data_IF_797773738677
#
_entry.id   IF_797773738677
#
_cell.length_a   1.000
_cell.length_b   1.000
_cell.length_c   1.000
_cell.angle_alpha   90.00
_cell.angle_beta   90.00
_cell.angle_gamma   90.00
#
_symmetry.space_group_name_H-M   'P 1'
#
loop_
_entity.id
_entity.type
_entity.pdbx_description
1 polymer ?
#
# COMPACT_ATOMS: atom_id res chain seq x y z
N UNK A 1 -8.87 -56.25 15.55
CA UNK A 1 -8.62 -55.48 13.97
C UNK A 1 -9.38 -53.85 14.05
N UNK A 2 -9.24 -53.14 15.42
CA UNK A 2 -9.34 -52.09 15.58
C UNK A 2 -8.08 -51.47 16.04
N UNK A 3 -6.90 -51.87 16.25
CA UNK A 3 -5.89 -51.15 17.28
C UNK A 3 -5.08 -50.72 15.80
N UNK A 4 -4.74 -51.59 14.74
CA UNK A 4 -4.32 -51.08 13.57
C UNK A 4 -4.59 -49.66 12.80
N UNK A 5 -5.85 -49.55 12.72
CA UNK A 5 -7.30 -48.55 12.23
C UNK A 5 -6.82 -47.24 13.32
N UNK A 6 -6.61 -47.33 14.45
CA UNK A 6 -6.30 -46.35 15.06
C UNK A 6 -5.41 -45.67 14.91
N UNK A 7 -4.15 -46.19 15.02
CA UNK A 7 -3.03 -46.20 14.53
C UNK A 7 -2.52 -45.42 13.55
N UNK A 8 -3.39 -45.55 12.38
CA UNK A 8 -3.26 -45.39 10.78
C UNK A 8 -3.79 -43.91 11.01
N UNK A 9 -4.86 -44.25 12.14
CA UNK A 9 -5.31 -42.50 11.95
C UNK A 9 -4.77 -41.35 12.80
N UNK A 10 -3.75 -41.99 14.15
CA UNK A 10 -2.94 -41.49 14.75
C UNK A 10 -1.81 -40.87 13.34
N UNK A 11 -1.06 -41.44 12.51
CA UNK A 11 -0.20 -41.43 11.54
C UNK A 11 -0.95 -40.32 10.93
N UNK A 12 -1.98 -40.31 10.44
CA UNK A 12 -2.40 -39.28 9.73
C UNK A 12 -2.69 -37.76 9.91
N UNK A 13 -2.83 -37.81 11.51
CA UNK A 13 -2.94 -36.45 12.58
C UNK A 13 -0.99 -35.78 12.19
N UNK A 14 -0.32 -36.66 12.55
CA UNK A 14 1.10 -36.16 12.24
C UNK A 14 1.87 -35.21 11.18
N UNK A 15 1.30 -36.12 9.98
CA UNK A 15 1.48 -35.28 8.81
C UNK A 15 1.06 -33.97 8.76
N UNK A 16 0.22 -32.78 8.85
CA UNK A 16 -0.87 -32.17 8.71
C UNK A 16 -0.16 -31.27 9.58
N UNK A 17 0.92 -31.36 10.19
CA UNK A 17 1.75 -30.09 10.92
C UNK A 17 3.61 -29.88 11.23
N UNK A 18 3.51 -29.78 9.65
CA UNK A 18 5.37 -28.71 9.74
C UNK A 18 5.55 -27.87 8.82
N UNK A 19 5.59 -26.75 8.26
CA UNK A 19 5.65 -25.82 7.10
C UNK A 19 6.79 -26.82 6.50
N UNK A 20 6.78 -26.33 5.73
CA UNK A 20 8.33 -26.47 4.39
C UNK A 20 7.73 -24.78 3.34
N UNK A 21 9.45 -24.47 3.70
CA UNK A 21 9.53 -23.28 2.95
C UNK A 21 10.11 -23.63 1.51
N UNK A 22 10.40 -22.95 0.86
CA UNK A 22 11.14 -22.92 -0.66
C UNK A 22 9.75 -23.13 -1.72
N UNK A 23 9.51 -22.32 -2.27
CA UNK A 23 9.46 -22.22 -3.87
C UNK A 23 9.65 -20.94 -4.47
N UNK A 24 10.28 -20.76 -5.21
CA UNK A 24 9.88 -18.82 -6.22
C UNK A 24 9.11 -19.67 -7.50
N UNK A 25 9.12 -18.45 -8.20
CA UNK A 25 8.86 -18.00 -9.33
C UNK A 25 7.12 -19.07 -10.24
N UNK A 26 6.71 -17.91 -11.14
CA UNK A 26 6.77 -17.79 -12.55
C UNK A 26 5.35 -17.67 -12.38
N UNK A 27 4.81 -16.46 -13.16
CA UNK A 27 4.10 -16.29 -14.35
C UNK A 27 2.09 -16.57 -14.20
N UNK A 28 1.55 -15.58 -14.01
CA UNK A 28 0.86 -15.13 -15.25
C UNK A 28 -0.76 -15.93 -15.55
N UNK A 29 -1.55 -14.82 -14.90
CA UNK A 29 -2.76 -14.39 -16.13
C UNK A 29 -3.35 -13.37 -16.13
N UNK A 30 -3.57 -12.89 -17.27
CA UNK A 30 -4.75 -12.99 -18.06
C UNK A 30 -6.00 -12.43 -17.46
N UNK A 31 -6.68 -11.53 -16.80
CA UNK A 31 -8.19 -11.33 -17.38
C UNK A 31 -8.86 -9.94 -17.49
N UNK A 32 -9.14 -9.22 -18.59
CA UNK A 32 -9.77 -8.26 -18.79
C UNK A 32 -11.04 -8.23 -19.35
N UNK A 33 -11.49 -7.57 -19.51
CA UNK A 33 -12.58 -6.68 -19.13
C UNK A 33 -14.11 -6.65 -19.25
N UNK A 34 -15.05 -5.83 -18.33
CA UNK A 34 -16.55 -5.88 -19.02
C UNK A 34 -16.73 -4.09 -18.77
N UNK A 35 -16.82 -3.59 -19.98
CA UNK A 35 -17.02 -2.38 -19.78
C UNK A 35 -19.02 -1.75 -19.64
N UNK A 36 -19.01 -0.75 -19.15
CA UNK A 36 -20.02 -0.18 -18.91
C UNK A 36 -20.28 1.24 -19.28
N UNK A 37 -20.85 1.56 -19.97
CA UNK A 37 -20.41 3.39 -20.95
C UNK A 37 -20.81 4.45 -19.61
N UNK A 38 -21.21 5.45 -19.55
CA UNK A 38 -21.19 6.72 -20.47
C UNK A 38 -20.69 8.12 -19.94
N UNK A 39 -19.41 9.08 -20.89
CA UNK A 39 -20.19 9.94 -22.09
C UNK A 39 -19.55 11.59 -21.52
N UNK A 40 -18.72 11.82 -22.54
CA UNK A 40 -18.53 13.24 -22.16
C UNK A 40 -19.36 14.07 -23.38
N UNK A 41 -19.26 15.80 -23.02
CA UNK A 41 -19.76 16.75 -23.50
C UNK A 41 -20.75 17.40 -22.76
N UNK A 42 -20.73 19.12 -22.53
CA UNK A 42 -19.96 19.81 -23.60
C UNK A 42 -19.57 21.10 -22.74
N UNK A 43 -18.33 21.99 -23.03
CA UNK A 43 -18.39 23.41 -22.54
C UNK A 43 -19.65 24.01 -22.93
N UNK A 44 -19.53 25.48 -21.92
CA UNK A 44 -19.51 26.56 -22.65
C UNK A 44 -19.49 27.42 -21.01
N UNK A 45 -19.45 28.42 -21.17
CA UNK A 45 -18.86 29.58 -20.44
C UNK A 45 -19.75 30.37 -20.30
N UNK A 46 -20.36 30.67 -19.01
CA UNK A 46 -20.44 32.07 -18.89
C UNK A 46 -20.45 32.68 -16.83
N UNK A 47 -19.61 33.24 -17.24
CA UNK A 47 -19.64 34.62 -15.83
C UNK A 47 -20.71 34.46 -14.70
N UNK A 48 -20.72 34.45 -13.64
CA UNK A 48 -20.86 35.48 -12.69
C UNK A 48 -20.73 35.28 -10.94
N UNK A 49 -20.02 35.78 -9.96
CA UNK A 49 -20.53 35.56 -8.62
C UNK A 49 -21.39 36.87 -8.57
N UNK A 50 -21.72 36.79 -7.08
CA UNK A 50 -21.31 36.10 -5.60
C UNK A 50 -23.06 35.94 -4.93
N UNK A 51 -23.00 34.83 -4.08
CA UNK A 51 -23.73 34.85 -2.34
C UNK A 51 -23.39 33.99 -1.72
N UNK A 52 -23.22 33.52 -0.74
CA UNK A 52 -23.96 34.23 0.50
C UNK A 52 -25.08 33.76 1.12
N UNK A 53 -25.36 32.96 1.96
CA UNK A 53 -26.71 32.66 2.42
C UNK A 53 -26.26 31.43 3.39
N UNK A 54 -26.29 31.37 4.79
CA UNK A 54 -26.74 30.34 5.81
C UNK A 54 -28.33 30.11 5.92
N UNK A 55 -28.29 28.50 5.37
CA UNK A 55 -29.85 28.02 6.54
C UNK A 55 -30.38 27.01 6.17
N UNK A 56 -30.27 25.82 6.86
CA UNK A 56 -30.78 24.87 7.43
C UNK A 56 -31.80 23.89 6.28
N UNK A 57 -32.39 22.55 6.81
CA UNK A 57 -33.17 22.40 7.66
C UNK A 57 -32.83 20.88 8.17
N UNK A 58 -33.01 20.48 9.76
CA UNK A 58 -33.04 18.82 9.82
C UNK A 58 -34.37 18.35 8.76
N UNK A 59 -33.98 17.03 8.78
CA UNK A 59 -35.56 16.18 8.85
C UNK A 59 -35.18 14.88 8.35
N UNK A 60 -35.92 13.61 9.36
CA UNK A 60 -36.11 12.63 9.80
C UNK A 60 -36.68 12.41 8.10
N UNK A 61 -36.17 11.28 7.63
CA UNK A 61 -37.63 9.78 6.99
C UNK A 61 -36.32 8.96 6.55
N UNK A 62 -37.16 7.63 7.32
CA UNK A 62 -37.50 5.90 6.65
C UNK A 62 -37.24 5.86 5.07
N UNK A 63 -36.47 5.02 4.70
CA UNK A 63 -36.92 3.76 3.70
C UNK A 63 -36.27 2.63 3.46
N UNK A 64 -36.46 1.84 3.54
CA UNK A 64 -36.34 0.40 3.39
C UNK A 64 -35.38 0.11 1.82
N UNK A 65 -34.12 -0.72 2.13
CA UNK A 65 -33.58 -0.95 0.94
C UNK A 65 -33.08 -2.41 1.13
N UNK A 66 -33.77 -3.78 0.77
CA UNK A 66 -33.23 -5.04 0.68
C UNK A 66 -31.97 -5.57 1.46
N UNK A 67 -32.63 -6.43 2.06
CA UNK A 67 -31.85 -7.54 2.57
C UNK A 67 -31.19 -8.87 1.25
N UNK A 68 -29.97 -8.61 1.11
CA UNK A 68 -29.44 -9.39 -0.06
C UNK A 68 -28.92 -10.68 0.71
N UNK A 69 -29.59 -11.47 0.26
CA UNK A 69 -28.86 -13.37 1.15
C UNK A 69 -27.31 -12.87 0.50
N UNK A 70 -26.21 -13.04 1.18
CA UNK A 70 -24.75 -13.01 1.60
C UNK A 70 -24.50 -14.47 1.36
N UNK A 71 -25.21 -15.43 1.21
CA UNK A 71 -24.64 -16.91 1.67
C UNK A 71 -23.08 -17.19 1.23
N UNK A 72 -22.79 -16.76 0.70
CA UNK A 72 -21.42 -17.02 -0.38
C UNK A 72 -20.11 -15.47 0.81
N UNK A 73 -20.66 -14.51 1.27
CA UNK A 73 -19.48 -13.87 2.17
C UNK A 73 -19.48 -13.67 3.65
N UNK A 74 -20.10 -14.94 4.19
CA UNK A 74 -19.99 -14.86 5.55
C UNK A 74 -19.66 -16.12 6.11
N UNK A 75 -18.86 -17.06 5.10
CA UNK A 75 -17.78 -17.89 5.55
C UNK A 75 -16.45 -17.27 5.02
N UNK A 76 -16.08 -16.77 4.17
CA UNK A 76 -14.86 -15.73 4.17
C UNK A 76 -14.59 -14.64 5.04
N UNK A 77 -15.52 -14.22 5.74
CA UNK A 77 -15.71 -13.21 6.98
C UNK A 77 -15.75 -14.03 7.63
N UNK A 78 -15.91 -15.25 7.96
CA UNK A 78 -15.34 -16.10 9.24
C UNK A 78 -14.55 -16.49 9.47
N UNK A 79 -13.47 -16.79 8.30
CA UNK A 79 -11.99 -17.30 8.35
C UNK A 79 -10.72 -16.20 8.08
N UNK A 80 -11.54 -14.92 7.97
CA UNK A 80 -10.59 -14.14 8.00
C UNK A 80 -11.25 -13.19 8.83
N UNK A 81 -11.98 -12.51 9.39
CA UNK A 81 -12.27 -12.17 10.97
C UNK A 81 -11.17 -12.55 12.01
N UNK A 82 -10.46 -13.91 12.89
CA UNK A 82 -9.62 -14.07 13.31
C UNK A 82 -8.10 -13.39 12.65
N UNK A 83 -7.96 -13.49 11.61
CA UNK A 83 -6.46 -13.02 11.15
C UNK A 83 -6.40 -11.62 11.06
N UNK A 84 -7.86 -11.05 10.92
CA UNK A 84 -7.85 -9.36 10.68
C UNK A 84 -7.86 -8.53 12.38
N UNK A 85 -8.27 -9.77 13.15
CA UNK A 85 -8.36 -9.26 14.51
C UNK A 85 -6.91 -9.33 15.49
N UNK A 86 -6.30 -10.87 14.64
CA UNK A 86 -4.96 -11.03 14.79
C UNK A 86 -3.87 -9.97 14.51
N UNK A 87 -4.28 -9.32 13.06
CA UNK A 87 -3.24 -7.85 12.38
C UNK A 87 -3.86 -6.45 13.52
N UNK A 88 -4.94 -6.25 13.96
CA UNK A 88 -5.35 -5.48 14.77
C UNK A 88 -4.88 -5.55 16.29
N UNK A 89 -4.57 -6.61 16.73
CA UNK A 89 -4.01 -6.73 17.98
C UNK A 89 -2.87 -6.61 17.91
N UNK A 90 -2.02 -7.03 17.05
CA UNK A 90 -0.85 -6.46 16.61
C UNK A 90 -0.46 -5.26 16.16
N UNK A 91 -0.99 -4.62 15.81
CA UNK A 91 -1.26 -3.03 15.25
C UNK A 91 -1.09 -1.95 16.46
N UNK A 92 -2.17 -2.53 17.35
CA UNK A 92 -2.33 -1.94 18.64
C UNK A 92 -1.58 -2.06 19.31
N UNK A 93 -1.12 -3.36 19.73
CA UNK A 93 0.48 -3.99 20.63
C UNK A 93 1.52 -3.02 20.49
N UNK A 94 1.93 -2.71 18.91
CA UNK A 94 2.63 -2.11 18.20
C UNK A 94 2.64 -0.35 18.46
N UNK A 95 1.46 0.15 18.48
CA UNK A 95 1.03 1.68 18.80
C UNK A 95 1.13 1.96 19.63
N UNK A 96 0.67 1.57 21.12
CA UNK A 96 0.97 1.15 22.42
C UNK A 96 2.20 1.18 22.86
N UNK A 97 3.25 0.31 22.25
CA UNK A 97 4.40 0.25 22.23
C UNK A 97 5.41 1.76 21.75
N UNK A 98 4.71 2.52 20.48
CA UNK A 98 4.70 3.43 20.51
C UNK A 98 4.24 4.70 21.15
N UNK A 99 3.52 4.77 21.74
CA UNK A 99 2.75 5.71 22.60
C UNK A 99 3.71 5.63 23.75
N UNK A 100 3.81 4.65 24.36
CA UNK A 100 4.97 4.04 25.45
C UNK A 100 6.55 4.45 25.31
N UNK A 101 6.59 4.72 23.93
CA UNK A 101 7.91 4.94 23.93
C UNK A 101 8.29 6.52 23.95
N UNK A 102 6.98 6.98 23.42
CA UNK A 102 7.34 8.37 22.96
C UNK A 102 7.04 9.02 23.71
N UNK A 103 6.18 8.77 24.99
CA UNK A 103 5.87 9.42 26.34
C UNK A 103 7.08 9.11 27.40
N UNK A 104 7.80 8.22 27.29
CA UNK A 104 9.40 7.68 27.91
C UNK A 104 10.38 8.85 27.18
N UNK A 105 10.49 8.88 25.67
CA UNK A 105 11.20 9.53 25.45
C UNK A 105 10.77 11.42 25.51
N UNK A 106 9.69 11.65 26.09
CA UNK A 106 9.30 13.28 26.12
C UNK A 106 9.67 13.24 27.47
N UNK A 107 9.40 11.93 28.70
CA UNK A 107 9.62 12.59 30.02
C UNK A 107 11.34 12.52 30.28
N UNK A 108 12.07 11.62 29.32
CA UNK A 108 13.43 11.95 29.39
C UNK A 108 13.50 13.28 28.82
N UNK A 109 13.14 13.79 27.84
CA UNK A 109 13.34 15.47 27.23
C UNK A 109 12.78 16.25 28.32
N UNK A 110 11.99 16.19 29.06
CA UNK A 110 11.55 16.87 30.28
C UNK A 110 12.49 16.76 31.79
N UNK A 111 12.98 15.52 31.23
CA UNK A 111 14.40 15.24 32.65
C UNK A 111 15.63 15.93 32.51
N UNK A 112 15.78 16.14 30.67
CA UNK A 112 16.96 16.64 30.51
C UNK A 112 16.72 18.10 30.57
N UNK A 113 15.72 18.74 29.78
CA UNK A 113 15.23 20.14 30.24
C UNK A 113 15.02 20.52 32.27
N UNK A 114 14.68 19.37 32.56
CA UNK A 114 14.98 20.35 33.97
C UNK A 114 16.62 20.29 34.84
N UNK A 115 17.47 19.16 34.32
CA UNK A 115 18.72 19.34 34.46
C UNK A 115 19.66 20.56 33.99
N UNK A 116 18.71 21.27 32.66
CA UNK A 116 19.01 22.51 31.84
C UNK A 116 18.68 23.36 32.91
N UNK A 117 17.51 23.43 33.51
CA UNK A 117 16.84 24.58 34.74
C UNK A 117 17.46 24.43 35.54
N UNK A 118 18.16 23.65 36.09
CA UNK A 118 19.40 23.92 37.37
C UNK A 118 21.39 24.68 36.83
N UNK A 119 21.25 25.03 35.58
CA UNK A 119 22.04 26.02 34.96
C UNK A 119 21.13 27.48 34.79
N UNK A 120 21.79 28.10 35.41
CA UNK A 120 20.38 29.75 35.75
C UNK A 120 20.68 30.32 34.62
N UNK A 121 19.37 30.18 33.52
CA UNK A 121 19.31 30.92 32.26
C UNK A 121 17.61 31.54 32.49
N UNK A 122 17.56 32.92 32.73
CA UNK A 122 16.11 33.38 33.03
C UNK A 122 15.19 33.22 31.81
N UNK A 123 13.68 32.94 32.25
CA UNK A 123 12.43 33.12 31.49
C UNK A 123 12.15 33.83 30.77
N UNK A 124 12.21 34.40 29.55
CA UNK A 124 12.02 35.45 28.94
C UNK A 124 10.15 35.09 28.86
N UNK A 125 9.22 35.39 29.95
CA UNK A 125 7.83 35.83 29.70
C UNK A 125 7.08 37.22 29.13
N UNK A 126 6.70 37.61 27.97
CA UNK A 126 6.19 39.03 27.77
C UNK A 126 4.92 39.07 28.04
N UNK A 127 4.92 40.24 29.06
CA UNK A 127 3.80 41.19 29.24
C UNK A 127 4.17 43.03 29.44
N UNK A 128 3.45 43.29 28.48
CA UNK A 128 3.13 45.13 28.60
C UNK A 128 3.09 46.30 29.78
N UNK A 129 3.04 47.10 29.77
CA UNK A 129 3.44 48.16 30.35
C UNK A 129 4.14 48.60 31.84
N UNK A 130 5.35 49.58 31.78
CA UNK A 130 5.91 50.00 32.54
C UNK A 130 7.32 50.40 32.27
N UNK A 131 7.50 51.64 31.24
CA UNK A 131 8.61 52.36 31.39
C UNK A 131 8.88 52.55 32.68
N UNK A 132 9.84 51.85 33.65
CA UNK A 132 10.64 51.80 34.27
C UNK A 132 12.46 51.37 33.78
N UNK A 133 13.05 52.71 33.39
CA UNK A 133 14.46 52.34 32.85
C UNK A 133 14.82 52.06 34.42
N UNK A 134 14.87 50.83 35.21
CA UNK A 134 15.59 50.04 36.07
C UNK A 134 16.75 49.55 35.37
N UNK A 135 17.86 50.41 34.89
CA UNK A 135 19.21 49.85 34.53
C UNK A 135 19.48 48.80 36.17
N UNK A 136 20.27 47.77 36.03
CA UNK A 136 20.66 47.15 36.90
C UNK A 136 22.47 47.98 36.77
N UNK A 137 22.79 49.01 37.97
CA UNK A 137 24.37 49.28 37.79
C UNK A 137 25.39 48.42 36.92
N UNK A 138 24.96 47.63 35.73
CA UNK A 138 26.68 47.54 35.20
C UNK A 138 27.61 48.44 35.90
N UNK A 139 28.69 47.38 36.29
CA UNK A 139 29.80 48.17 36.78
C UNK A 139 30.03 48.98 35.52
N UNK A 140 30.55 50.24 36.20
CA UNK A 140 31.27 51.25 34.95
C UNK A 140 32.08 50.70 34.43
N UNK A 141 33.11 49.94 34.94
CA UNK A 141 34.22 49.01 34.10
C UNK A 141 33.71 48.47 32.69
N UNK A 142 32.79 47.71 33.02
CA UNK A 142 32.42 46.82 31.85
C UNK A 142 31.28 47.70 30.64
N UNK A 143 30.96 48.45 30.96
CA UNK A 143 29.96 49.71 30.08
C UNK A 143 31.30 50.25 29.49
N UNK A 144 32.55 50.82 30.31
CA UNK A 144 33.25 51.44 29.37
C UNK A 144 34.33 50.91 28.53
N UNK A 145 34.47 48.93 28.99
CA UNK A 145 35.17 48.32 27.92
C UNK A 145 34.45 48.13 26.99
N UNK A 146 32.97 47.81 26.97
CA UNK A 146 32.10 47.79 25.82
C UNK A 146 32.01 48.92 25.01
N UNK A 147 31.79 50.32 24.69
CA UNK A 147 32.27 51.13 24.54
C UNK A 147 33.51 51.06 23.59
N UNK A 148 34.85 50.96 24.59
CA UNK A 148 36.05 50.77 23.45
C UNK A 148 36.19 49.74 22.48
N UNK A 149 35.34 48.48 22.77
CA UNK A 149 34.94 47.26 22.07
C UNK A 149 34.42 47.36 20.82
N UNK A 150 33.24 48.65 21.17
CA UNK A 150 32.56 48.50 19.87
C UNK A 150 33.14 49.35 18.67
N UNK A 151 34.03 50.75 18.84
CA UNK A 151 35.37 51.05 18.24
C UNK A 151 35.58 49.91 17.16
N UNK A 152 35.89 50.48 15.76
CA UNK A 152 36.35 50.01 14.87
C UNK A 152 37.95 49.90 15.09
N UNK A 153 38.75 48.70 14.90
CA UNK A 153 39.70 48.33 15.05
C UNK A 153 39.75 46.83 15.79
N UNK A 154 41.09 45.95 15.88
CA UNK A 154 41.43 45.13 16.11
C UNK A 154 42.78 45.12 17.13
N UNK A 155 43.02 46.53 17.51
CA UNK A 155 44.24 45.99 18.37
C UNK A 155 43.83 47.46 19.33
N UNK A 156 44.27 46.95 20.67
CA UNK A 156 43.73 48.08 21.97
C UNK A 156 44.06 49.52 21.61
N UNK A 157 45.71 49.88 21.11
CA UNK A 157 46.09 50.68 20.90
C UNK A 157 45.83 51.35 20.05
N UNK A 158 44.92 51.19 18.92
CA UNK A 158 44.03 51.82 17.59
C UNK A 158 42.42 52.08 18.49
N UNK A 159 42.03 51.30 19.52
CA UNK A 159 40.71 51.61 19.92
C UNK A 159 41.54 52.70 21.04
N UNK A 160 41.80 52.82 21.79
CA UNK A 160 42.48 53.67 22.72
C UNK A 160 42.96 55.11 21.91
N UNK A 161 44.04 54.90 20.90
CA UNK A 161 44.79 55.86 19.46
C UNK A 161 42.99 56.84 19.50
N UNK A 162 42.03 56.00 18.53
CA UNK A 162 40.63 56.41 18.45
C UNK A 162 39.79 57.65 19.11
N UNK A 163 39.84 57.28 20.52
CA UNK A 163 39.10 57.56 21.29
C UNK A 163 39.79 58.65 21.65
N UNK A 164 41.02 58.52 22.11
CA UNK A 164 42.49 59.56 22.77
C UNK A 164 42.39 60.63 21.82
N UNK A 165 42.31 59.95 20.18
CA UNK A 165 42.54 61.48 19.18
C UNK A 165 41.02 62.15 18.96
N UNK A 166 40.17 61.46 18.95
CA UNK A 166 38.86 62.17 18.77
C UNK A 166 38.65 62.77 20.16
N UNK A 167 38.85 62.96 20.94
CA UNK A 167 38.60 63.49 21.94
C UNK A 167 39.56 64.59 22.37
N UNK A 168 40.75 64.97 22.16
CA UNK A 168 41.99 65.69 21.97
C UNK A 168 41.56 66.50 20.82
N UNK A 169 40.90 66.37 19.52
CA UNK A 169 40.50 66.97 18.21
C UNK A 169 39.48 67.59 18.48
N UNK A 170 38.43 67.42 19.51
CA UNK A 170 36.82 68.05 19.75
C UNK A 170 37.72 68.96 20.83
N UNK A 171 38.24 68.45 21.77
CA UNK A 171 38.73 70.09 22.96
C UNK A 171 39.73 70.75 22.31
N UNK A 172 40.53 70.33 20.82
CA UNK A 172 41.54 71.24 20.13
C UNK A 172 40.30 72.17 19.48
N UNK A 173 39.42 71.50 18.65
CA UNK A 173 38.16 72.07 18.19
C UNK A 173 37.32 73.30 19.01
N UNK A 174 37.73 73.07 20.40
CA UNK A 174 36.51 74.06 21.14
C UNK A 174 37.77 75.12 21.45
N UNK A 175 38.99 74.68 22.08
CA UNK A 175 39.84 75.57 22.41
C UNK A 175 40.16 76.72 21.01
N UNK A 176 40.14 76.48 19.98
CA UNK A 176 40.45 77.37 18.61
C UNK A 176 39.03 77.77 17.93
N UNK A 177 37.78 77.90 18.99
CA UNK A 177 36.74 78.15 18.12
C UNK A 177 36.30 78.10 16.86
N UNK A 178 37.00 76.49 16.15
CA UNK A 178 36.74 76.45 15.09
C UNK A 178 35.14 75.61 14.76
N UNK A 179 34.56 75.40 16.28
CA UNK A 179 33.25 75.37 16.13
C UNK A 179 32.11 76.50 16.71
N UNK A 180 32.09 77.70 15.76
CA UNK A 180 31.05 78.94 16.23
C UNK A 180 29.81 78.19 15.99
N UNK A 181 29.50 78.86 17.52
CA UNK A 181 28.13 78.98 18.26
C UNK A 181 27.50 79.96 17.15
N UNK A 182 26.59 79.60 16.15
CA UNK A 182 25.71 80.20 15.71
C UNK A 182 24.16 79.84 15.64
N UNK A 183 23.24 80.71 14.23
CA UNK A 183 21.88 80.10 14.54
C UNK A 183 21.74 78.87 13.73
N UNK A 184 22.87 78.18 12.89
CA UNK A 184 22.90 77.28 12.19
C UNK A 184 23.59 75.80 13.15
N UNK A 185 23.98 76.02 14.10
CA UNK A 185 24.09 74.99 15.09
C UNK A 185 23.02 74.15 15.64
N UNK A 186 22.13 75.01 16.21
CA UNK A 186 20.88 75.18 16.98
C UNK A 186 19.60 73.81 15.81
N UNK A 187 19.59 74.32 14.31
CA UNK A 187 19.37 73.14 13.44
C UNK A 187 20.08 72.36 13.41
N UNK A 188 21.44 71.96 13.57
CA UNK A 188 22.31 70.82 13.39
C UNK A 188 21.99 69.79 14.57
N UNK A 189 22.24 70.61 15.57
CA UNK A 189 21.51 69.68 16.97
C UNK A 189 19.99 69.14 16.76
N UNK A 190 19.10 69.96 16.14
CA UNK A 190 17.62 69.48 16.30
C UNK A 190 17.91 68.39 14.96
N UNK A 191 18.13 68.73 14.20
CA UNK A 191 18.57 67.63 12.85
C UNK A 191 18.82 66.07 13.76
N UNK A 192 20.06 66.27 14.07
CA UNK A 192 20.66 65.19 14.50
C UNK A 192 19.76 64.42 15.36
N UNK A 193 19.15 64.88 16.29
CA UNK A 193 18.33 64.54 17.19
C UNK A 193 16.94 63.45 16.45
N UNK A 194 16.19 64.27 15.56
CA UNK A 194 15.35 63.91 14.44
C UNK A 194 16.31 62.77 14.02
N UNK A 195 17.26 62.43 13.38
CA UNK A 195 17.86 61.70 12.21
C UNK A 195 18.12 60.14 13.68
N UNK A 196 18.48 60.80 14.75
CA UNK A 196 18.44 59.43 15.68
C UNK A 196 17.00 58.97 16.07
N UNK A 197 16.22 59.69 16.21
CA UNK A 197 14.96 59.27 16.06
C UNK A 197 14.11 58.41 15.20
N UNK A 198 14.28 59.05 13.90
CA UNK A 198 14.33 58.21 12.71
C UNK A 198 14.56 57.11 12.96
N UNK A 199 16.05 56.82 12.81
CA UNK A 199 16.93 56.06 12.96
C UNK A 199 16.49 55.06 14.35
N UNK A 200 15.81 54.86 14.83
CA UNK A 200 15.38 54.24 16.04
C UNK A 200 13.60 53.81 15.82
N UNK A 201 13.28 54.09 15.74
CA UNK A 201 11.68 54.19 15.21
C UNK A 201 11.30 53.92 13.14
N UNK A 202 12.27 54.33 12.68
CA UNK A 202 11.73 54.14 10.76
C UNK A 202 12.49 53.11 10.46
N UNK A 203 13.34 52.93 11.34
CA UNK A 203 14.41 51.81 10.46
C UNK A 203 13.79 50.29 10.61
N UNK A 204 13.62 50.11 12.11
CA UNK A 204 12.80 48.67 12.45
C UNK A 204 12.33 48.37 11.33
N UNK A 205 10.78 49.59 11.55
CA UNK A 205 9.73 49.74 10.38
C UNK A 205 9.70 49.12 9.14
N UNK A 206 10.94 50.06 8.79
CA UNK A 206 10.80 49.52 7.34
C UNK A 206 11.82 48.08 6.93
N UNK A 207 12.22 47.95 7.92
CA UNK A 207 13.43 46.31 8.11
C UNK A 207 12.19 45.71 7.97
N UNK A 208 11.07 45.51 9.05
CA UNK A 208 9.98 44.52 8.73
C UNK A 208 9.47 44.66 7.57
N UNK A 209 9.04 45.55 7.14
CA UNK A 209 8.26 45.53 5.49
C UNK A 209 9.30 45.40 4.45
N UNK A 210 10.41 45.43 4.38
CA UNK A 210 11.53 45.45 3.55
C UNK A 210 10.95 44.08 3.62
N UNK A 211 11.76 43.17 4.70
CA UNK A 211 11.46 41.84 5.14
C UNK A 211 10.45 40.83 4.36
N UNK A 212 8.83 41.15 4.76
CA UNK A 212 7.93 40.96 4.67
C UNK A 212 7.43 40.89 2.92
N UNK A 213 8.03 41.58 1.92
CA UNK A 213 7.69 41.81 0.88
C UNK A 213 8.97 41.26 0.22
N UNK A 214 9.86 41.02 0.57
CA UNK A 214 11.08 39.83 0.15
C UNK A 214 10.61 38.17 0.18
N UNK A 215 9.79 38.38 1.04
CA UNK A 215 9.49 37.06 1.92
C UNK A 215 8.33 36.61 0.72
N UNK A 216 7.27 37.27 0.48
CA UNK A 216 6.18 37.09 -0.41
C UNK A 216 6.74 37.17 -1.49
N UNK A 217 7.59 38.08 -2.32
CA UNK A 217 8.06 37.85 -3.71
C UNK A 217 8.75 36.17 -3.33
N UNK A 218 9.88 35.94 -2.52
CA UNK A 218 10.81 34.34 -2.80
C UNK A 218 9.67 33.30 -3.12
N UNK A 219 8.23 33.40 -1.68
CA UNK A 219 6.91 32.53 -1.51
C UNK A 219 6.70 32.56 -2.83
N UNK A 220 6.17 33.04 -3.49
CA UNK A 220 5.56 33.37 -4.82
C UNK A 220 6.29 33.05 -6.24
N UNK A 221 7.31 32.90 -6.31
CA UNK A 221 8.18 32.48 -7.27
C UNK A 221 8.81 31.24 -6.78
N UNK A 222 8.85 30.60 -5.86
CA UNK A 222 9.14 29.16 -5.34
C UNK A 222 7.67 28.16 -5.88
N UNK A 223 6.93 29.06 -5.64
CA UNK A 223 5.46 28.21 -5.48
C UNK A 223 5.12 28.30 -7.55
N UNK A 224 5.48 29.16 -8.14
CA UNK A 224 5.80 29.47 -9.15
C UNK A 224 6.40 28.18 -10.17
N UNK A 225 7.54 28.17 -9.20
CA UNK A 225 8.86 27.02 -9.33
C UNK A 225 7.76 25.93 -9.39
N UNK A 226 7.51 25.33 -8.65
CA UNK A 226 6.99 23.87 -8.29
C UNK A 226 5.65 23.68 -8.56
N UNK A 227 4.67 24.46 -9.19
CA UNK A 227 3.78 24.74 -9.55
C UNK A 227 3.66 24.21 -11.26
N UNK A 228 5.07 24.91 -11.63
CA UNK A 228 5.75 24.83 -13.23
C UNK A 228 5.73 23.54 -13.47
N UNK A 229 6.87 22.76 -12.58
CA UNK A 229 7.75 21.52 -12.38
C UNK A 229 6.24 20.40 -12.18
N UNK A 230 4.98 20.93 -11.47
CA UNK A 230 4.03 19.82 -11.06
C UNK A 230 3.18 19.77 -12.45
N UNK A 231 2.91 21.06 -13.35
CA UNK A 231 2.18 20.88 -14.36
C UNK A 231 2.92 20.32 -15.79
N UNK A 232 4.24 20.10 -15.41
CA UNK A 232 5.15 19.80 -16.11
C UNK A 232 5.44 18.17 -16.32
N UNK A 233 4.91 17.17 -14.96
CA UNK A 233 5.11 16.37 -14.77
C UNK A 233 3.84 15.73 -15.04
N UNK A 234 2.54 16.33 -14.61
CA UNK A 234 1.27 15.86 -15.31
C UNK A 234 1.19 15.98 -16.47
N UNK A 235 2.03 16.65 -17.59
CA UNK A 235 1.82 16.53 -18.85
C UNK A 235 2.66 15.21 -19.41
N UNK A 236 3.72 14.91 -18.59
CA UNK A 236 5.00 14.00 -18.80
C UNK A 236 3.99 12.89 -18.65
N UNK A 237 3.16 12.30 -17.63
CA UNK A 237 2.33 11.16 -17.30
C UNK A 237 1.19 11.25 -18.58
N UNK A 238 0.29 12.25 -18.81
CA UNK A 238 -0.46 12.14 -19.68
C UNK A 238 -0.16 11.57 -21.32
N UNK A 239 0.92 12.35 -21.05
CA UNK A 239 1.92 11.70 -22.60
C UNK A 239 2.59 10.23 -22.63
N UNK A 240 2.97 10.03 -21.25
CA UNK A 240 2.98 8.44 -21.10
C UNK A 240 2.20 7.32 -21.19
N UNK A 241 0.69 7.99 -20.40
CA UNK A 241 -0.66 7.35 -20.93
C UNK A 241 -0.30 6.73 -22.56
N UNK A 242 -0.40 7.64 -22.98
CA UNK A 242 -1.00 7.51 -24.59
C UNK A 242 0.56 6.13 -25.65
N UNK A 243 1.18 6.58 -24.92
CA UNK A 243 2.33 5.06 -25.13
C UNK A 243 1.71 4.13 -24.70
N UNK A 244 1.39 3.65 -23.93
CA UNK A 244 1.09 2.59 -23.44
C UNK A 244 -0.21 1.92 -24.07
N UNK A 245 -1.34 3.00 -24.66
CA UNK A 245 -2.56 2.58 -25.68
C UNK A 245 -1.78 1.99 -26.76
N UNK A 246 -0.87 2.22 -27.33
CA UNK A 246 -0.43 1.72 -28.38
C UNK A 246 0.27 0.38 -28.35
N UNK A 247 1.06 -0.03 -27.09
CA UNK A 247 1.38 -1.34 -26.80
C UNK A 247 -0.20 -2.34 -26.65
N UNK A 248 -1.00 -1.79 -25.44
CA UNK A 248 -1.79 -2.71 -25.52
C UNK A 248 -3.22 -2.50 -26.57
N UNK A 249 -2.92 -1.71 -27.53
CA UNK A 249 -4.08 -2.06 -28.98
C UNK A 249 -3.23 -3.41 -29.82
N UNK A 250 -1.92 -3.08 -29.65
CA UNK A 250 -1.08 -4.15 -30.63
C UNK A 250 -1.26 -5.74 -29.78
N UNK A 251 -1.28 -5.62 -28.75
CA UNK A 251 -1.37 -7.07 -27.66
C UNK A 251 -3.17 -7.05 -28.08
N UNK A 252 -4.30 -6.43 -28.19
CA UNK A 252 -5.14 -7.23 -28.09
C UNK A 252 -5.62 -7.59 -29.73
N UNK A 253 -4.79 -7.02 -30.65
CA UNK A 253 -4.69 -7.34 -32.12
C UNK A 253 -4.22 -8.92 -31.49
N UNK A 254 -2.70 -8.43 -31.22
CA UNK A 254 -2.14 -10.57 -31.37
C UNK A 254 -2.98 -11.76 -30.66
N UNK A 255 -3.72 -10.87 -29.28
CA UNK A 255 -4.49 -11.97 -28.85
C UNK A 255 -5.74 -12.12 -29.57
N UNK A 256 -6.50 -11.42 -30.36
CA UNK A 256 -7.68 -11.72 -31.34
C UNK A 256 -6.99 -12.41 -32.60
N UNK A 257 -5.83 -12.50 -33.02
CA UNK A 257 -5.01 -13.87 -33.68
C UNK A 257 -4.77 -14.90 -33.25
N UNK A 258 -4.11 -14.79 -31.98
CA UNK A 258 -3.79 -16.01 -31.44
C UNK A 258 -5.24 -16.80 -31.09
N UNK A 259 -6.38 -16.34 -30.32
CA UNK A 259 -7.54 -16.83 -29.93
C UNK A 259 -8.25 -17.47 -31.36
N UNK A 260 -8.22 -16.83 -32.44
CA UNK A 260 -8.85 -17.22 -34.51
C UNK A 260 -7.89 -18.86 -34.22
N UNK A 261 -6.60 -18.61 -34.20
CA UNK A 261 -5.71 -19.77 -34.58
C UNK A 261 -5.70 -21.00 -33.33
N UNK A 262 -5.76 -20.61 -32.29
CA UNK A 262 -6.14 -21.86 -31.78
C UNK A 262 -7.84 -22.11 -31.64
N UNK A 263 -8.89 -21.14 -31.81
CA UNK A 263 -10.43 -22.21 -32.27
C UNK A 263 -10.07 -23.13 -33.11
N UNK A 264 -9.48 -22.72 -34.82
CA UNK A 264 -9.31 -23.64 -35.45
C UNK A 264 -8.21 -24.67 -35.23
N UNK A 265 -7.49 -24.81 -34.62
CA UNK A 265 -6.64 -26.14 -34.09
C UNK A 265 -7.45 -26.98 -33.38
N UNK A 266 -8.30 -26.10 -32.58
CA UNK A 266 -9.21 -26.74 -31.29
C UNK A 266 -10.56 -27.56 -32.27
N UNK A 267 -11.12 -27.09 -33.34
CA UNK A 267 -11.61 -27.90 -34.17
C UNK A 267 -11.25 -28.68 -34.98
N UNK A 268 -9.73 -28.89 -35.37
CA UNK A 268 -9.67 -30.17 -36.39
C UNK A 268 -9.35 -30.86 -35.70
N UNK A 269 -8.97 -30.57 -33.96
CA UNK A 269 -8.67 -31.59 -33.37
C UNK A 269 -10.28 -32.24 -32.52
N UNK A 270 -10.87 -31.50 -32.31
CA UNK A 270 -12.32 -31.84 -32.46
C UNK A 270 -13.09 -32.80 -33.42
N UNK A 271 -12.97 -32.27 -34.67
CA UNK A 271 -13.05 -33.27 -35.80
C UNK A 271 -12.30 -34.44 -36.12
N UNK A 272 -11.08 -34.74 -35.72
CA UNK A 272 -10.09 -35.96 -35.65
C UNK A 272 -10.54 -36.49 -34.06
N UNK A 273 -11.02 -36.11 -32.95
CA UNK A 273 -11.26 -37.20 -32.07
C UNK A 273 -13.09 -37.84 -32.60
N UNK A 274 -14.09 -36.79 -32.81
CA UNK A 274 -14.95 -36.95 -33.31
C UNK A 274 -15.36 -38.57 -34.39
N UNK A 275 -14.53 -38.09 -35.28
CA UNK A 275 -14.07 -39.73 -36.36
C UNK A 275 -13.69 -40.40 -35.79
N UNK A 276 -12.19 -40.32 -34.83
CA UNK A 276 -12.10 -41.30 -34.11
C UNK A 276 -12.46 -42.18 -32.87
N UNK A 277 -13.58 -41.40 -32.50
CA UNK A 277 -14.57 -41.64 -31.32
C UNK A 277 -15.89 -42.50 -32.21
N UNK A 278 -16.47 -41.81 -33.53
CA UNK A 278 -17.28 -42.90 -34.15
C UNK A 278 -16.79 -44.26 -34.62
N UNK A 279 -15.87 -44.13 -35.29
CA UNK A 279 -14.76 -45.29 -35.72
C UNK A 279 -14.70 -46.74 -34.49
N UNK A 280 -14.20 -45.79 -33.37
CA UNK A 280 -14.37 -46.60 -32.12
C UNK A 280 -15.62 -47.89 -31.29
N UNK A 281 -16.55 -46.54 -31.67
CA UNK A 281 -17.73 -46.89 -31.36
C UNK A 281 -18.49 -48.24 -32.21
N UNK A 282 -18.25 -48.01 -33.24
CA UNK A 282 -18.38 -48.86 -34.70
C UNK A 282 -17.55 -50.60 -34.09
N UNK A 283 -16.30 -50.19 -34.00
CA UNK A 283 -15.81 -51.30 -33.35
C UNK A 283 -16.02 -52.02 -32.30
N UNK A 284 -16.67 -51.27 -30.97
CA UNK A 284 -16.91 -51.99 -30.19
C UNK A 284 -18.58 -52.53 -30.38
N UNK A 285 -19.23 -51.41 -31.06
CA UNK A 285 -20.73 -52.29 -31.51
C UNK A 285 -20.63 -53.88 -32.16
N UNK A 286 -18.99 -53.80 -33.20
CA UNK A 286 -18.95 -55.07 -33.80
C UNK A 286 -18.63 -56.07 -32.59
N UNK A 287 -17.62 -56.00 -31.75
CA UNK A 287 -17.44 -56.51 -30.86
C UNK A 287 -18.27 -57.12 -29.90
N UNK A 288 -19.08 -56.53 -29.68
CA UNK A 288 -20.42 -56.87 -28.60
C UNK A 288 -21.00 -57.64 -29.61
N UNK A 289 -21.18 -57.30 -30.82
CA UNK A 289 -22.23 -58.36 -31.48
C UNK A 289 -21.69 -59.72 -31.78
N UNK A 290 -20.37 -59.63 -31.73
CA UNK A 290 -19.27 -61.31 -32.05
C UNK A 290 -19.44 -61.91 -30.69
N UNK A 291 -19.02 -61.23 -29.42
CA UNK A 291 -19.68 -61.66 -28.23
C UNK A 291 -20.31 -62.35 -27.79
N UNK A 292 -22.05 -61.61 -28.61
CA UNK A 292 -23.18 -61.86 -28.31
C UNK A 292 -23.52 -63.55 -29.39
N UNK A 293 -23.35 -63.47 -30.31
CA UNK A 293 -23.04 -64.51 -31.24
C UNK A 293 -22.73 -66.03 -30.66
N UNK A 294 -20.88 -65.57 -30.33
CA UNK A 294 -20.31 -66.52 -29.42
C UNK A 294 -20.99 -67.14 -28.44
N UNK A 295 -21.86 -66.53 -27.55
CA UNK A 295 -22.46 -66.77 -26.51
C UNK A 295 -24.01 -68.11 -27.26
N UNK A 296 -24.04 -67.33 -27.89
CA UNK A 296 -25.43 -67.79 -28.66
C UNK A 296 -25.20 -69.20 -29.23
N UNK A 297 -24.16 -69.33 -29.85
CA UNK A 297 -23.68 -70.31 -30.66
C UNK A 297 -23.06 -71.74 -29.47
N UNK A 298 -22.44 -70.90 -28.54
CA UNK A 298 -22.24 -71.93 -27.01
C UNK A 298 -23.58 -72.15 -26.45
N UNK A 299 -24.52 -71.44 -26.24
CA UNK A 299 -26.34 -72.35 -25.77
C UNK A 299 -26.83 -73.00 -26.42
N UNK A 300 -26.33 -72.64 -27.94
CA UNK A 300 -27.35 -73.68 -28.82
C UNK A 300 -26.42 -75.38 -28.85
N UNK A 301 -24.76 -75.06 -29.04
CA UNK A 301 -24.44 -76.35 -28.32
C UNK A 301 -24.69 -76.83 -27.56
N UNK A 302 -24.48 -76.21 -26.12
CA UNK A 302 -25.10 -76.53 -24.92
C UNK A 302 -26.41 -76.92 -25.18
N UNK A 303 -27.65 -76.46 -25.48
CA UNK A 303 -28.66 -77.23 -25.51
C UNK A 303 -28.98 -78.34 -26.57
N UNK A 304 -27.96 -78.92 -27.76
CA UNK A 304 -27.95 -79.84 -28.37
C UNK A 304 -27.19 -80.93 -27.53
N UNK A 305 -25.80 -80.70 -27.38
CA UNK A 305 -25.08 -82.06 -26.51
C UNK A 305 -26.30 -81.75 -24.99
N UNK A 306 -27.14 -81.35 -24.42
CA UNK A 306 -27.69 -81.40 -23.24
C UNK A 306 -29.01 -82.27 -23.93
N UNK A 307 -29.42 -82.13 -24.74
CA UNK A 307 -30.56 -82.63 -25.77
C UNK A 307 -29.61 -84.41 -26.16
N UNK A 308 -28.91 -84.51 -26.68
CA UNK A 308 -28.45 -85.62 -26.71
C UNK A 308 -27.80 -86.47 -25.78
N UNK A 309 -27.17 -86.12 -24.67
CA UNK A 309 -27.05 -86.41 -23.32
C UNK A 309 -28.77 -87.27 -22.79
N UNK A 310 -29.50 -86.07 -22.14
CA UNK A 310 -31.05 -86.79 -21.96
C UNK A 310 -31.32 -87.60 -22.68
N UNK A 311 -30.99 -88.13 -24.43
CA UNK A 311 -31.81 -89.18 -25.00
C UNK A 311 -30.55 -90.30 -24.57
N UNK A 312 -29.42 -90.28 -24.63
CA UNK A 312 -28.60 -91.31 -24.43
C UNK A 312 -28.68 -92.03 -23.10
N UNK A 313 -29.12 -91.05 -22.02
CA UNK A 313 -29.79 -91.70 -20.80
C UNK A 313 -30.98 -92.12 -20.84
N UNK A 314 -31.71 -91.92 -21.34
CA UNK A 314 -32.92 -92.45 -21.74
C UNK A 314 -33.01 -93.86 -22.20
N UNK A 315 -32.08 -94.15 -22.89
CA UNK A 315 -31.77 -95.47 -23.68
C UNK A 315 -31.60 -96.04 -22.74
N UNK A 316 -31.91 -97.73 -22.61
CA UNK A 316 -32.08 -99.02 -21.50
C UNK A 316 -30.80 -99.49 -21.49
N UNK A 317 -29.90 -99.56 -22.80
CA UNK A 317 -29.10 -99.83 -23.29
C UNK A 317 -27.45 -99.29 -22.72
N UNK A 318 -27.83 -98.03 -22.47
CA UNK A 318 -26.93 -97.08 -21.92
C UNK A 318 -27.17 -97.14 -20.50
N UNK A 319 -28.53 -97.38 -19.85
CA UNK A 319 -28.44 -97.08 -18.37
C UNK A 319 -28.25 -98.67 -17.63
N UNK A 320 -27.90 -99.59 -18.90
CA UNK A 320 -27.87 -100.90 -18.14
C UNK A 320 -26.13 -101.09 -18.29
N UNK A 321 -25.30 -99.91 -19.34
CA UNK A 321 -24.25 -100.74 -19.41
C UNK A 321 -23.36 -99.59 -17.91
N UNK A 322 -24.01 -98.48 -17.55
CA UNK A 322 -23.81 -97.67 -16.71
C UNK A 322 -24.00 -98.34 -15.27
N UNK A 323 -25.19 -98.78 -15.55
CA UNK A 323 -25.01 -99.98 -14.16
C UNK A 323 -24.18 -100.55 -14.02
N UNK A 324 -24.36 -101.86 -14.93
CA UNK A 324 -22.91 -102.81 -14.93
C UNK A 324 -21.39 -102.42 -14.34
N UNK A 325 -20.94 -101.12 -14.95
CA UNK A 325 -19.67 -100.55 -14.92
C UNK A 325 -19.90 -99.81 -13.60
N UNK A 326 -20.88 -99.38 -13.03
CA UNK A 326 -21.16 -98.99 -11.35
C UNK A 326 -21.39 -100.13 -10.17
N UNK A 327 -21.58 -100.94 -10.40
CA UNK A 327 -21.44 -102.30 -9.56
C UNK A 327 -20.46 -102.79 -9.90
N UNK A 328 -19.45 -103.05 -10.72
CA UNK A 328 -18.45 -103.40 -10.95
C UNK A 328 -17.19 -102.69 -10.33
N UNK A 329 -17.43 -100.96 -10.44
CA UNK A 329 -16.34 -100.07 -9.65
C UNK A 329 -16.88 -100.67 -7.80
N UNK A 330 -18.23 -100.35 -7.73
CA UNK A 330 -18.53 -100.88 -5.92
C UNK A 330 -17.98 -102.63 -6.04
N UNK A 331 -17.85 -103.42 -6.89
CA UNK A 331 -17.61 -104.44 -6.40
C UNK A 331 -15.74 -104.01 -6.18
N UNK A 332 -15.03 -103.82 -7.18
CA UNK A 332 -14.07 -103.38 -6.65
C UNK A 332 -13.55 -102.36 -5.88
N UNK A 333 -14.09 -101.40 -4.87
CA UNK A 333 -14.11 -100.82 -3.85
C UNK A 333 -14.72 -101.77 -2.52
N UNK A 334 -15.17 -102.35 -2.59
CA UNK A 334 -16.01 -103.49 -1.60
C UNK A 334 -14.85 -104.97 -1.70
N UNK A 335 -14.27 -104.97 -2.94
CA UNK A 335 -13.08 -106.17 -2.66
C UNK A 335 -11.77 -105.75 -2.27
N UNK A 336 -11.82 -104.36 -1.94
CA UNK A 336 -10.90 -103.41 -1.89
C UNK A 336 -10.32 -102.99 -0.23
N UNK A 337 -11.74 -102.83 0.31
CA UNK A 337 -11.61 -102.95 1.78
C UNK A 337 -12.07 -104.19 2.48
#
# INVERSE_FOLDING_TARGET
>A
MSDRVARLAELRRQRNGQPSDDVKASSGNSAVPEIGHQSIGSATETLSAPHDGTQEPQHETSDDAMEEDNGYNSDLKRDIAPLLAKAERKTDAALNRLILKRYQETQQQAAQAQEIRNTPLKLILTNRIGIRCLSTPVEPKEKANSIVDALPGNNLISKTGILATSAAAAVYGISNELVVLHDETILVVTFSTFVALCAKFVAPLYTEWADGEIKKVNDLLNESKNKHVSAVKGRIDSVSQLKEVVNTTKSLFDISRETAKLEAETFELKQKLAVAHEAKATLDSWVRFEQQQRQLEQEQLLKSVLDKVNKEVENPKFQDKVLAEAVAEVEKVFAKA
#
